data_IF_372658738156
#
_entry.id   IF_372658738156
#
_cell.length_a   1.000
_cell.length_b   1.000
_cell.length_c   1.000
_cell.angle_alpha   90.00
_cell.angle_beta   90.00
_cell.angle_gamma   90.00
#
_symmetry.space_group_name_H-M   'P 1'
#
loop_
_entity.id
_entity.type
_entity.pdbx_description
1 polymer ?
#
# COMPACT_ATOMS: atom_id res chain seq x y z
N UNK A 1 15.03 1.40 -7.10
CA UNK A 1 13.61 1.37 -6.04
C UNK A 1 12.82 2.29 -7.27
N UNK A 2 11.58 1.45 -6.82
CA UNK A 2 10.39 2.24 -7.49
C UNK A 2 9.31 2.70 -6.47
N UNK A 3 9.50 4.12 -6.85
CA UNK A 3 8.50 5.02 -5.63
C UNK A 3 6.81 5.58 -6.27
N UNK A 4 5.97 4.48 -5.98
CA UNK A 4 4.71 4.65 -6.29
C UNK A 4 3.17 5.34 -5.19
N UNK A 5 3.66 6.72 -5.09
CA UNK A 5 2.57 7.13 -4.11
C UNK A 5 2.13 8.77 -4.74
N UNK A 6 1.46 9.01 -4.23
CA UNK A 6 1.09 10.65 -4.24
C UNK A 6 1.15 11.12 -2.67
N UNK A 7 2.32 12.22 -2.91
CA UNK A 7 3.26 12.98 -1.62
C UNK A 7 2.50 14.53 -2.01
N UNK A 8 1.66 15.06 -1.16
CA UNK A 8 1.22 16.60 -0.71
C UNK A 8 2.36 17.53 -0.52
N UNK A 9 3.11 16.98 0.22
CA UNK A 9 4.59 17.34 0.61
C UNK A 9 5.92 17.05 -0.42
N UNK A 10 6.82 18.15 -0.55
CA UNK A 10 8.83 17.30 -0.92
C UNK A 10 9.15 16.43 0.12
N UNK A 11 9.37 15.35 -0.36
CA UNK A 11 10.43 14.18 0.58
C UNK A 11 11.78 14.48 -0.02
N UNK A 12 12.60 14.38 1.17
CA UNK A 12 13.98 14.26 0.97
C UNK A 12 14.38 12.55 0.82
N UNK A 13 15.21 12.82 0.15
CA UNK A 13 15.78 11.50 0.15
C UNK A 13 17.17 11.61 0.40
N UNK A 14 17.61 10.70 1.73
CA UNK A 14 18.85 10.80 2.53
C UNK A 14 20.34 10.26 1.74
N UNK A 15 20.68 10.97 0.72
CA UNK A 15 21.79 10.72 -0.35
C UNK A 15 22.89 10.38 0.54
N UNK A 16 23.61 10.58 1.43
CA UNK A 16 24.54 10.12 2.34
C UNK A 16 24.52 8.64 2.43
N UNK A 17 23.28 7.87 3.03
CA UNK A 17 22.71 6.38 3.55
C UNK A 17 22.47 5.80 2.21
N UNK A 18 22.40 6.54 1.02
CA UNK A 18 22.26 5.71 -0.38
C UNK A 18 23.45 5.56 -1.16
N UNK A 19 24.93 6.06 -0.46
CA UNK A 19 25.53 6.25 -1.41
C UNK A 19 26.46 5.00 -1.43
N UNK A 20 27.05 4.18 -2.51
CA UNK A 20 27.77 3.48 -2.77
C UNK A 20 26.64 2.34 -3.31
N UNK A 21 25.62 2.14 -2.99
CA UNK A 21 24.59 1.10 -3.22
C UNK A 21 23.72 1.21 -4.69
N UNK A 22 24.68 2.10 -5.56
CA UNK A 22 24.31 2.26 -7.29
C UNK A 22 23.17 2.07 -7.57
N UNK A 23 22.00 2.52 -7.28
CA UNK A 23 20.39 2.79 -7.00
C UNK A 23 19.68 3.63 -8.02
N UNK A 24 18.53 2.83 -8.54
CA UNK A 24 18.53 3.38 -9.98
C UNK A 24 16.77 3.82 -9.30
N UNK A 25 16.59 4.97 -9.34
CA UNK A 25 14.81 5.64 -8.86
C UNK A 25 13.97 5.69 -10.38
N UNK A 26 13.02 5.32 -10.11
CA UNK A 26 11.66 5.38 -11.12
C UNK A 26 10.74 5.63 -9.85
N UNK A 27 9.80 6.68 -10.88
CA UNK A 27 8.48 6.95 -9.99
C UNK A 27 7.23 6.92 -10.98
N UNK A 28 6.00 6.84 -10.35
CA UNK A 28 4.81 6.65 -11.36
C UNK A 28 3.94 6.50 -10.60
N UNK A 29 3.04 7.41 -11.17
CA UNK A 29 1.21 6.85 -10.60
C UNK A 29 1.04 5.19 -10.53
N UNK A 30 0.06 4.86 -10.24
CA UNK A 30 -0.45 3.19 -10.34
C UNK A 30 -1.69 3.77 -11.52
N UNK A 31 -1.68 3.13 -12.44
CA UNK A 31 -2.57 2.35 -13.41
C UNK A 31 -3.19 1.08 -13.19
N UNK A 32 -4.19 0.98 -14.02
CA UNK A 32 -5.10 -0.18 -13.74
C UNK A 32 -4.75 -1.25 -15.14
N UNK A 33 -3.53 -1.41 -15.54
CA UNK A 33 -3.48 -2.11 -17.00
C UNK A 33 -3.70 -3.39 -16.53
N UNK A 34 -2.88 -3.79 -15.40
CA UNK A 34 -2.77 -4.95 -15.11
C UNK A 34 -3.61 -5.69 -14.01
N UNK A 35 -4.68 -4.66 -13.39
CA UNK A 35 -5.63 -5.43 -12.73
C UNK A 35 -6.52 -6.93 -13.19
N UNK A 36 -7.07 -6.78 -14.37
CA UNK A 36 -7.25 -8.00 -14.20
C UNK A 36 -6.54 -9.65 -14.27
N UNK A 37 -5.35 -9.24 -14.83
CA UNK A 37 -4.03 -10.02 -14.85
C UNK A 37 -3.95 -10.74 -13.53
N UNK A 38 -4.00 -9.64 -12.11
CA UNK A 38 -3.45 -9.53 -11.19
C UNK A 38 -4.48 -10.65 -10.18
N UNK A 39 -5.84 -10.36 -10.47
CA UNK A 39 -7.25 -10.65 -10.04
C UNK A 39 -6.63 -12.13 -10.50
N UNK A 40 -6.62 -12.67 -11.74
CA UNK A 40 -6.67 -13.89 -12.36
C UNK A 40 -5.72 -14.62 -11.63
N UNK A 41 -4.36 -14.21 -10.94
CA UNK A 41 -3.31 -14.66 -10.42
C UNK A 41 -3.89 -14.86 -9.10
N UNK A 42 -4.28 -13.94 -8.11
CA UNK A 42 -4.89 -14.35 -7.01
C UNK A 42 -6.16 -15.36 -6.68
N UNK A 43 -6.60 -15.02 -7.70
CA UNK A 43 -7.88 -16.28 -7.91
C UNK A 43 -7.26 -17.61 -7.87
N UNK A 44 -6.54 -17.95 -9.10
CA UNK A 44 -6.01 -19.07 -9.10
C UNK A 44 -4.67 -19.51 -7.91
N UNK A 45 -4.63 -18.95 -6.88
CA UNK A 45 -3.97 -19.14 -5.90
C UNK A 45 -2.40 -18.62 -5.94
N UNK A 46 -1.79 -18.04 -7.26
CA UNK A 46 -0.52 -17.67 -7.55
C UNK A 46 -0.01 -16.74 -7.15
N UNK A 47 -0.83 -15.57 -6.60
CA UNK A 47 -0.57 -14.60 -5.65
C UNK A 47 -1.10 -14.35 -4.98
N UNK A 48 -0.82 -14.58 -3.52
CA UNK A 48 -1.17 -14.39 -2.31
C UNK A 48 -1.39 -12.70 -1.61
N UNK A 49 -2.24 -12.57 -1.64
CA UNK A 49 -2.73 -11.01 -0.82
C UNK A 49 -3.19 -10.97 -0.07
N UNK A 50 -4.11 -11.93 0.87
CA UNK A 50 -4.57 -12.30 2.07
C UNK A 50 -4.14 -11.32 3.31
N UNK A 51 -2.57 -11.38 3.44
CA UNK A 51 -1.76 -10.65 4.60
C UNK A 51 -1.65 -9.28 4.56
N UNK A 52 -2.02 -8.83 3.33
CA UNK A 52 -2.53 -7.32 3.42
C UNK A 52 -3.82 -6.55 3.97
N UNK A 53 -4.27 -7.63 4.07
CA UNK A 53 -5.89 -7.01 5.03
C UNK A 53 -5.70 -7.43 6.23
N UNK A 54 -5.00 -6.43 6.85
CA UNK A 54 -4.72 -6.58 8.56
C UNK A 54 -5.91 -6.83 9.51
N UNK A 55 -6.87 -5.81 8.62
CA UNK A 55 -8.26 -5.44 9.92
C UNK A 55 -9.18 -5.37 9.26
N UNK A 56 -10.42 -5.83 9.82
CA UNK A 56 -11.67 -5.54 9.36
C UNK A 56 -12.86 -5.08 9.70
N UNK A 57 -13.97 -4.59 9.55
CA UNK A 57 -15.15 -3.93 10.31
C UNK A 57 -16.02 -4.01 9.52
N UNK A 58 -17.47 -3.61 10.44
CA UNK A 58 -18.50 -3.45 9.67
C UNK A 58 -18.56 -1.90 8.92
N UNK A 59 -19.60 -1.36 8.62
CA UNK A 59 -20.00 0.11 7.94
C UNK A 59 -19.89 0.75 9.88
N UNK A 60 -20.94 0.59 10.85
CA UNK A 60 -20.91 1.34 11.74
C UNK A 60 -19.65 1.40 12.49
N UNK A 61 -18.49 1.10 12.21
CA UNK A 61 -17.20 1.31 13.04
C UNK A 61 -16.38 1.81 11.71
N UNK A 62 -16.63 2.47 10.52
CA UNK A 62 -15.87 3.35 10.03
C UNK A 62 -15.24 4.53 10.25
N UNK A 63 -15.67 5.05 11.47
CA UNK A 63 -14.73 5.99 11.99
C UNK A 63 -13.74 5.52 12.80
N UNK A 64 -13.92 4.68 13.61
CA UNK A 64 -12.62 3.85 14.34
C UNK A 64 -11.58 3.14 13.09
N UNK A 65 -12.25 3.05 12.28
CA UNK A 65 -11.15 2.01 11.22
C UNK A 65 -10.03 3.58 10.24
N UNK A 66 -11.12 4.37 10.20
CA UNK A 66 -10.13 5.63 10.03
C UNK A 66 -8.87 6.42 10.79
N UNK A 67 -9.43 6.42 12.22
CA UNK A 67 -8.74 6.79 13.31
C UNK A 67 -7.34 5.73 13.39
N UNK A 68 -7.46 4.25 13.07
CA UNK A 68 -7.11 3.57 13.34
C UNK A 68 -5.41 3.72 12.12
N UNK A 69 -6.24 3.89 10.77
CA UNK A 69 -5.53 3.92 9.35
C UNK A 69 -4.43 5.19 9.52
N UNK A 70 -5.12 6.08 10.10
CA UNK A 70 -4.45 7.36 9.52
C UNK A 70 -3.61 7.76 10.58
N UNK A 71 -3.58 6.99 11.60
CA UNK A 71 -2.49 7.28 12.95
C UNK A 71 -1.90 5.84 13.03
N UNK A 72 -1.67 5.23 11.98
CA UNK A 72 -0.99 4.17 11.41
C UNK A 72 -1.11 3.13 13.03
N UNK A 73 -2.33 2.85 13.56
CA UNK A 73 -2.15 1.96 14.74
C UNK A 73 -2.23 0.76 14.77
N UNK A 74 -1.73 -0.16 15.52
CA UNK A 74 -2.11 -1.62 15.60
C UNK A 74 -1.37 -2.32 14.11
N UNK A 75 0.11 -1.46 13.66
CA UNK A 75 0.62 -2.25 12.56
C UNK A 75 -0.36 -2.54 11.29
N UNK A 76 -1.77 -1.57 11.44
CA UNK A 76 -2.70 -1.78 10.06
C UNK A 76 -1.80 -1.78 9.01
N UNK A 77 -2.05 -2.27 7.70
CA UNK A 77 -1.53 -2.43 6.44
C UNK A 77 -2.74 -2.16 5.35
N UNK A 78 -4.17 -2.66 5.41
CA UNK A 78 -5.12 -2.19 4.85
C UNK A 78 -6.73 -2.56 6.06
N UNK A 79 -7.42 -1.95 5.62
CA UNK A 79 -8.82 -2.11 6.53
C UNK A 79 -9.72 -2.55 5.28
N UNK A 80 -10.17 -3.56 5.74
CA UNK A 80 -11.29 -3.93 4.80
C UNK A 80 -12.53 -3.71 5.36
N UNK A 81 -14.03 -2.77 4.67
CA UNK A 81 -14.89 -3.08 5.31
C UNK A 81 -16.06 -3.17 4.53
N UNK A 82 -16.93 -3.69 5.48
CA UNK A 82 -18.16 -4.83 4.51
C UNK A 82 -19.58 -4.15 4.70
N UNK A 83 -20.15 -4.15 3.89
CA UNK A 83 -21.76 -3.63 3.86
C UNK A 83 -22.48 -4.22 4.67
#
# INVERSE_FOLDING_TARGET
>A
VVVVAMYEEPQMIPLPEMYGKNLTFKTGGVDGSYCQEIMDLTACGKLDTDFLITHRCGLDQIMEAYDVFENKKDHVIKYAVTL
#
